data_IF_408707391813
#
_entry.id   IF_408707391813
#
_cell.length_a   1.000
_cell.length_b   1.000
_cell.length_c   1.000
_cell.angle_alpha   90.00
_cell.angle_beta   90.00
_cell.angle_gamma   90.00
#
_symmetry.space_group_name_H-M   'P 1'
#
loop_
_entity.id
_entity.type
_entity.pdbx_description
1 polymer ?
#
# COMPACT_ATOMS: atom_id res chain seq x y z
N UNK A 1 -26.53 8.76 -2.49
CA UNK A 1 -25.21 9.15 -1.07
C UNK A 1 -25.85 7.63 -0.55
N UNK A 2 -24.86 6.27 -0.70
CA UNK A 2 -25.30 4.83 0.01
C UNK A 2 -25.34 5.81 1.74
N UNK A 3 -26.06 5.37 2.43
CA UNK A 3 -26.19 5.62 3.64
C UNK A 3 -24.86 4.77 4.33
N UNK A 4 -24.19 5.71 4.61
CA UNK A 4 -23.15 5.25 5.93
C UNK A 4 -24.01 4.85 6.72
N UNK A 5 -23.34 3.43 7.33
CA UNK A 5 -23.92 3.04 8.52
C UNK A 5 -23.12 4.11 9.48
N UNK A 6 -23.54 4.70 10.67
CA UNK A 6 -22.98 5.33 11.55
C UNK A 6 -21.85 4.18 12.62
N UNK A 7 -20.40 4.53 11.68
CA UNK A 7 -19.65 3.35 12.59
C UNK A 7 -19.02 2.82 11.33
N UNK A 8 -18.93 3.43 10.35
CA UNK A 8 -18.30 2.70 9.06
C UNK A 8 -16.82 2.84 8.87
N UNK A 9 -15.88 3.09 10.14
CA UNK A 9 -14.77 3.59 10.31
C UNK A 9 -13.82 2.82 8.98
N UNK A 10 -14.22 2.47 8.17
CA UNK A 10 -13.45 1.81 6.61
C UNK A 10 -11.78 3.17 6.50
N UNK A 11 -10.86 2.56 6.58
CA UNK A 11 -9.76 3.37 7.07
C UNK A 11 -9.45 4.12 5.26
N UNK A 12 -9.91 3.69 3.90
CA UNK A 12 -10.36 4.64 2.25
C UNK A 12 -11.34 5.34 2.76
N UNK A 13 -12.47 5.60 3.84
CA UNK A 13 -13.50 6.67 3.49
C UNK A 13 -13.79 7.39 4.72
N UNK A 14 -12.29 7.80 5.22
CA UNK A 14 -12.88 8.83 6.62
C UNK A 14 -13.15 9.66 5.94
N UNK A 15 -13.95 10.82 7.03
CA UNK A 15 -13.65 11.98 6.81
C UNK A 15 -12.85 12.39 8.17
N UNK A 16 -12.30 13.72 7.70
CA UNK A 16 -11.29 14.27 9.38
C UNK A 16 -11.90 14.38 10.70
N UNK A 17 -13.06 14.54 11.02
CA UNK A 17 -13.84 14.29 12.04
C UNK A 17 -14.14 13.33 12.71
N UNK A 18 -13.70 11.83 11.65
CA UNK A 18 -13.62 10.75 12.16
C UNK A 18 -12.32 9.85 12.33
N UNK A 19 -10.96 10.72 12.15
CA UNK A 19 -9.83 10.31 12.79
C UNK A 19 -9.46 9.88 14.12
N UNK A 20 -10.33 10.62 14.65
CA UNK A 20 -9.87 10.63 15.90
C UNK A 20 -10.51 9.30 16.72
N UNK A 21 -11.43 8.75 15.86
CA UNK A 21 -12.10 7.41 16.33
C UNK A 21 -11.48 6.32 15.60
N UNK A 22 -10.85 6.59 13.91
CA UNK A 22 -10.12 5.27 13.68
C UNK A 22 -8.82 4.79 14.15
N UNK A 23 -9.13 3.27 14.08
CA UNK A 23 -7.73 2.46 14.49
C UNK A 23 -6.55 2.41 13.80
N UNK A 24 -7.30 2.91 12.44
CA UNK A 24 -6.25 2.45 11.35
C UNK A 24 -5.65 3.78 11.61
N UNK A 25 -6.00 5.12 11.68
CA UNK A 25 -5.55 6.56 11.58
C UNK A 25 -4.62 6.56 13.12
N UNK A 26 -5.30 5.90 14.22
CA UNK A 26 -4.14 6.26 15.02
C UNK A 26 -2.66 5.20 14.73
N UNK A 27 -3.26 4.19 14.24
CA UNK A 27 -1.92 2.92 14.19
C UNK A 27 -0.88 3.85 12.93
N UNK A 28 -1.24 4.79 12.10
CA UNK A 28 -0.61 5.57 11.03
C UNK A 28 0.21 6.42 12.20
N UNK A 29 -0.40 6.98 13.17
CA UNK A 29 0.12 7.96 14.01
C UNK A 29 1.56 7.16 14.98
N UNK A 30 0.78 6.40 15.67
CA UNK A 30 1.44 5.34 16.16
C UNK A 30 2.94 4.46 15.34
N UNK A 31 3.07 4.14 14.07
CA UNK A 31 4.24 3.85 13.56
C UNK A 31 4.93 5.31 13.13
N UNK A 32 4.44 6.25 12.73
CA UNK A 32 5.32 7.44 13.00
C UNK A 32 6.21 7.61 13.61
N UNK A 33 6.15 8.06 15.19
CA UNK A 33 6.60 8.14 16.20
C UNK A 33 7.38 7.38 16.72
N UNK A 34 7.47 5.97 16.42
CA UNK A 34 7.93 4.50 16.37
C UNK A 34 9.60 4.99 15.26
N UNK A 35 8.96 5.26 14.26
CA UNK A 35 10.36 5.53 13.22
C UNK A 35 11.07 7.01 13.71
N UNK A 36 10.47 7.70 14.02
CA UNK A 36 11.09 9.26 14.42
C UNK A 36 12.24 8.99 15.75
N UNK A 37 11.30 8.28 16.68
CA UNK A 37 12.54 7.38 17.67
C UNK A 37 13.53 6.63 16.95
N UNK A 38 12.95 6.02 16.23
CA UNK A 38 14.51 5.24 15.65
C UNK A 38 15.14 5.93 14.67
N UNK A 39 14.77 6.91 14.58
CA UNK A 39 15.62 7.51 13.08
C UNK A 39 16.93 8.62 13.91
N UNK A 40 16.22 8.76 15.08
CA UNK A 40 16.63 9.47 16.24
C UNK A 40 18.04 8.86 16.35
N UNK A 41 17.90 7.45 17.02
CA UNK A 41 18.44 6.48 17.86
C UNK A 41 20.03 5.87 16.69
N UNK A 42 19.14 5.71 15.35
CA UNK A 42 20.01 5.39 13.81
C UNK A 42 20.59 5.69 12.86
N UNK A 43 21.22 6.17 12.26
CA UNK A 43 21.29 6.51 10.73
C UNK A 43 20.42 5.68 9.32
N UNK A 44 19.22 5.59 10.39
CA UNK A 44 17.65 4.83 9.96
C UNK A 44 17.67 5.72 8.57
N UNK A 45 17.64 4.75 7.60
CA UNK A 45 17.26 5.24 6.04
C UNK A 45 15.59 5.51 6.17
N UNK A 46 15.24 6.54 5.00
CA UNK A 46 13.96 7.00 4.91
C UNK A 46 12.91 5.64 4.06
N UNK A 47 12.08 6.09 4.26
CA UNK A 47 11.12 4.89 4.05
C UNK A 47 9.62 5.07 3.42
N UNK A 48 8.96 4.18 2.87
CA UNK A 48 7.86 4.33 1.74
C UNK A 48 6.79 3.44 2.38
N UNK A 49 5.37 3.98 2.17
CA UNK A 49 3.75 3.62 1.89
C UNK A 49 3.74 3.07 0.63
N UNK A 50 3.73 1.41 0.30
CA UNK A 50 2.91 1.25 -0.88
C UNK A 50 1.15 0.70 -0.15
N UNK A 51 0.46 1.47 -1.07
CA UNK A 51 -1.06 0.84 -0.80
C UNK A 51 -1.22 0.31 -2.08
N UNK A 52 -1.71 -1.16 -1.95
CA UNK A 52 -2.09 -1.92 -2.76
C UNK A 52 -3.47 -2.42 -3.18
N UNK A 53 -3.69 -1.95 -4.41
CA UNK A 53 -5.79 -2.12 -4.52
C UNK A 53 -5.47 -3.22 -5.40
N UNK A 54 -6.50 -4.28 -5.69
CA UNK A 54 -7.03 -4.78 -6.57
C UNK A 54 -8.36 -3.79 -7.59
N UNK A 55 -7.88 -3.67 -9.05
CA UNK A 55 -9.56 -3.20 -9.74
C UNK A 55 -9.70 -4.13 -10.33
N UNK A 56 -10.74 -4.51 -11.03
CA UNK A 56 -11.12 -5.06 -12.25
C UNK A 56 -10.28 -4.81 -13.95
N UNK A 57 -10.38 -5.73 -14.54
CA UNK A 57 -9.87 -5.62 -15.49
C UNK A 57 -10.82 -4.36 -16.80
N UNK A 58 -10.25 -3.76 -17.14
CA UNK A 58 -11.21 -2.62 -18.27
C UNK A 58 -10.98 -2.90 -19.80
N UNK A 59 -12.03 -2.90 -20.58
CA UNK A 59 -11.90 -3.49 -21.91
C UNK A 59 -10.47 -3.06 -23.28
N UNK A 60 -10.01 -2.19 -22.53
CA UNK A 60 -8.70 -1.83 -23.49
C UNK A 60 -7.38 -1.57 -22.95
N UNK A 61 -6.86 -1.84 -22.01
CA UNK A 61 -6.12 -1.80 -21.03
C UNK A 61 -5.88 -2.97 -19.91
N UNK A 62 -4.57 -3.12 -20.09
CA UNK A 62 -3.60 -3.51 -18.63
C UNK A 62 -2.81 -2.95 -18.00
N UNK A 63 -3.22 -1.52 -17.23
CA UNK A 63 -2.66 -0.59 -16.70
C UNK A 63 -2.46 -0.85 -15.17
N UNK A 64 -1.27 -1.04 -15.15
CA UNK A 64 -1.18 -0.61 -13.26
C UNK A 64 -1.52 0.81 -13.52
N UNK A 65 -2.47 0.78 -12.00
CA UNK A 65 -2.67 2.73 -12.41
C UNK A 65 -1.91 3.11 -10.96
N UNK A 66 -1.21 4.23 -11.11
CA UNK A 66 -0.40 4.81 -9.99
C UNK A 66 -0.74 5.64 -9.03
N UNK A 67 -1.37 6.00 -8.08
CA UNK A 67 -1.73 6.92 -7.26
C UNK A 67 -1.00 7.86 -6.70
N UNK A 68 -0.20 8.92 -7.11
CA UNK A 68 0.63 10.20 -6.61
C UNK A 68 -0.61 11.14 -5.91
N UNK A 69 -1.83 11.27 -6.28
CA UNK A 69 -2.21 12.42 -6.27
C UNK A 69 -2.50 13.58 -5.11
N UNK A 70 -2.54 12.50 -4.20
CA UNK A 70 -2.07 13.25 -2.85
C UNK A 70 -1.18 14.25 -2.72
N UNK A 71 0.09 13.20 -2.83
CA UNK A 71 1.05 14.22 -2.72
C UNK A 71 1.33 15.54 -3.82
N UNK A 72 0.86 15.40 -4.93
CA UNK A 72 0.66 16.10 -6.06
C UNK A 72 -0.23 17.29 -5.77
N UNK A 73 -1.28 16.84 -4.77
CA UNK A 73 -2.17 18.17 -4.30
C UNK A 73 -1.65 18.87 -3.13
N UNK A 74 -1.38 18.27 -2.05
CA UNK A 74 -0.84 18.46 -0.66
C UNK A 74 -0.01 19.81 -0.35
N UNK A 75 1.29 18.99 -1.40
CA UNK A 75 2.54 19.35 -1.61
C UNK A 75 3.02 20.63 -3.02
N UNK A 76 2.28 20.74 -3.63
CA UNK A 76 2.35 21.69 -4.86
C UNK A 76 3.16 23.08 -4.71
N UNK A 77 2.43 23.48 -3.68
CA UNK A 77 3.10 24.84 -2.68
C UNK A 77 4.31 24.82 -2.47
N UNK A 78 5.24 23.77 -2.35
CA UNK A 78 6.68 23.08 -1.86
C UNK A 78 7.34 22.83 -2.96
N UNK A 79 8.46 23.85 -3.27
CA UNK A 79 9.09 23.35 -4.46
C UNK A 79 10.04 22.37 -4.56
N UNK A 80 11.19 21.99 -2.93
CA UNK A 80 11.67 20.92 -2.80
C UNK A 80 10.53 19.44 -2.94
N UNK A 81 9.47 19.83 -2.48
CA UNK A 81 8.27 18.44 -2.48
C UNK A 81 8.07 18.40 -4.31
N UNK A 82 7.77 19.46 -5.10
CA UNK A 82 7.20 19.48 -6.23
C UNK A 82 8.22 18.50 -7.01
N UNK A 83 9.84 19.20 -6.75
CA UNK A 83 11.59 18.17 -7.70
C UNK A 83 10.81 16.73 -6.97
N UNK A 84 10.51 16.67 -5.80
CA UNK A 84 10.60 15.33 -5.38
C UNK A 84 9.67 13.94 -6.58
N UNK A 85 8.15 14.86 -6.52
CA UNK A 85 7.47 13.92 -6.97
C UNK A 85 7.91 14.24 -8.63
N UNK A 86 8.11 14.78 -9.24
CA UNK A 86 8.96 15.25 -10.76
C UNK A 86 10.05 14.24 -10.67
N UNK A 87 10.80 14.22 -9.85
CA UNK A 87 11.69 12.98 -9.88
C UNK A 87 11.30 11.03 -9.75
N UNK A 88 10.09 11.24 -8.91
CA UNK A 88 9.36 10.13 -8.54
C UNK A 88 8.85 9.41 -10.00
N UNK A 89 7.88 10.52 -10.82
CA UNK A 89 7.56 10.37 -12.01
C UNK A 89 7.68 9.88 -12.72
N UNK A 90 8.72 10.67 -12.71
CA UNK A 90 10.27 10.21 -14.29
C UNK A 90 10.74 8.61 -13.86
N UNK A 91 10.90 8.19 -12.62
CA UNK A 91 11.65 6.84 -12.69
C UNK A 91 10.25 6.11 -12.87
N UNK A 92 9.45 6.35 -12.22
CA UNK A 92 8.46 5.67 -12.80
C UNK A 92 7.97 5.15 -13.96
N UNK A 93 7.75 6.55 -14.59
CA UNK A 93 7.42 5.96 -16.28
C UNK A 93 8.77 5.50 -16.65
N UNK A 94 10.18 5.95 -16.76
CA UNK A 94 11.11 5.73 -17.23
C UNK A 94 11.43 3.55 -17.12
N UNK A 95 11.64 3.69 -15.74
CA UNK A 95 12.40 2.42 -15.02
C UNK A 95 11.43 1.63 -14.82
N UNK A 96 10.62 1.91 -13.99
CA UNK A 96 9.29 1.13 -13.48
C UNK A 96 8.64 0.59 -14.59
N UNK A 97 7.99 1.36 -15.42
CA UNK A 97 7.36 1.15 -17.07
C UNK A 97 7.85 0.38 -17.76
N UNK A 98 9.27 0.68 -17.91
CA UNK A 98 9.93 -0.15 -18.68
C UNK A 98 10.19 -1.60 -18.74
N UNK A 99 10.35 -2.35 -16.99
CA UNK A 99 10.62 -2.97 -16.96
C UNK A 99 9.39 -3.91 -16.89
N UNK A 100 8.06 -3.56 -16.82
CA UNK A 100 6.96 -4.20 -17.27
C UNK A 100 6.75 -4.36 -18.24
N UNK A 101 7.30 -3.49 -19.15
CA UNK A 101 6.62 -3.60 -20.73
C UNK A 101 7.11 -4.54 -21.66
N UNK A 102 7.93 -5.33 -20.70
CA UNK A 102 8.57 -6.96 -21.68
C UNK A 102 7.64 -8.13 -21.22
N UNK A 103 6.30 -7.68 -20.30
CA UNK A 103 5.40 -8.61 -19.71
C UNK A 103 3.89 -8.65 -20.97
N UNK A 104 3.47 -9.50 -21.24
CA UNK A 104 1.43 -9.66 -21.67
C UNK A 104 0.82 -10.38 -20.61
N UNK A 105 -0.35 -9.77 -20.66
CA UNK A 105 -1.56 -10.52 -19.77
C UNK A 105 -2.16 -10.11 -20.36
N UNK A 106 -3.05 -11.53 -20.85
CA UNK A 106 -4.46 -11.97 -21.68
C UNK A 106 -5.44 -11.00 -20.40
N UNK A 107 -6.11 -9.90 -21.33
CA UNK A 107 -7.32 -9.42 -20.71
C UNK A 107 -8.38 -10.16 -21.24
N UNK A 108 -9.42 -11.03 -20.02
CA UNK A 108 -10.58 -11.51 -20.56
C UNK A 108 -11.56 -10.56 -21.73
N UNK A 109 -11.54 -9.29 -21.07
CA UNK A 109 -12.26 -8.05 -21.72
C UNK A 109 -12.45 -7.85 -23.46
N UNK A 110 -11.06 -7.85 -24.05
CA UNK A 110 -10.77 -7.46 -24.97
C UNK A 110 -10.15 -8.27 -25.49
N UNK A 111 -10.20 -9.72 -25.04
CA UNK A 111 -9.97 -10.53 -25.08
C UNK A 111 -8.65 -11.12 -26.61
N UNK A 112 -7.47 -10.29 -25.64
CA UNK A 112 -6.27 -10.52 -26.70
C UNK A 112 -5.41 -9.98 -25.37
N UNK A 113 -4.11 -10.62 -25.86
CA UNK A 113 -2.75 -10.10 -25.02
C UNK A 113 -2.37 -8.85 -25.01
N UNK A 114 -2.09 -8.38 -23.83
CA UNK A 114 -1.59 -6.99 -23.88
C UNK A 114 -0.10 -6.30 -22.94
N UNK A 115 0.28 -5.60 -23.34
CA UNK A 115 1.73 -5.63 -22.69
C UNK A 115 1.06 -4.79 -21.16
N UNK A 116 1.62 -5.19 -20.31
CA UNK A 116 1.36 -4.68 -18.98
C UNK A 116 2.29 -2.77 -19.27
N UNK A 117 1.58 -2.15 -19.03
CA UNK A 117 1.75 -0.83 -18.78
C UNK A 117 1.51 -0.01 -17.04
N UNK A 118 1.97 1.22 -17.24
CA UNK A 118 1.78 1.95 -16.45
C UNK A 118 1.29 3.15 -16.33
N UNK A 119 -0.18 3.76 -15.68
CA UNK A 119 -0.37 5.02 -15.89
C UNK A 119 -0.29 5.54 -14.39
N UNK A 120 -0.25 6.77 -14.34
CA UNK A 120 -0.48 8.01 -12.99
C UNK A 120 -2.32 8.53 -13.17
N UNK A 121 -3.03 8.02 -14.23
CA UNK A 121 -4.39 8.04 -14.56
C UNK A 121 -4.97 7.13 -13.73
N UNK A 122 -4.59 7.22 -11.75
CA UNK A 122 -5.47 6.36 -11.49
C UNK A 122 -6.94 6.86 -10.81
N UNK A 123 -8.31 6.10 -11.49
CA UNK A 123 -9.41 6.28 -10.80
C UNK A 123 -9.48 6.76 -9.48
N UNK A 124 -9.12 5.43 -8.40
CA UNK A 124 -8.99 5.58 -7.25
C UNK A 124 -7.62 6.27 -6.94
N UNK A 125 -7.23 7.62 -7.19
CA UNK A 125 -6.05 8.41 -7.17
C UNK A 125 -5.43 8.70 -5.60
N UNK A 126 -6.31 8.10 -4.75
CA UNK A 126 -6.31 8.62 -2.87
C UNK A 126 -7.36 9.69 -2.81
N UNK A 127 -7.07 11.01 -3.44
CA UNK A 127 -8.24 11.90 -3.23
C UNK A 127 -9.70 11.69 -3.93
N UNK A 128 -10.43 11.58 -3.09
CA UNK A 128 -12.15 11.39 -3.80
C UNK A 128 -12.69 12.76 -3.66
N UNK A 129 -12.08 13.77 -3.03
CA UNK A 129 -12.86 15.09 -3.19
C UNK A 129 -13.50 14.66 -2.06
N UNK A 130 -14.20 16.09 -1.43
CA UNK A 130 -14.72 16.69 -0.69
C UNK A 130 -13.88 16.59 0.79
N UNK A 131 -14.57 16.23 1.71
CA UNK A 131 -14.22 15.51 3.56
C UNK A 131 -13.89 14.13 3.40
N UNK A 132 -13.16 13.74 2.66
CA UNK A 132 -12.73 11.88 2.34
C UNK A 132 -11.49 11.44 2.04
N UNK A 133 -11.25 10.51 2.96
CA UNK A 133 -9.83 10.54 2.85
C UNK A 133 -9.35 9.19 2.81
N UNK A 134 -8.21 8.90 1.77
CA UNK A 134 -7.64 7.75 1.64
C UNK A 134 -6.68 6.74 2.65
N UNK A 135 -6.43 5.53 3.07
CA UNK A 135 -5.26 5.37 3.77
C UNK A 135 -3.85 6.24 2.85
N UNK A 136 -3.54 6.46 1.63
CA UNK A 136 -2.65 6.98 0.96
C UNK A 136 -2.98 8.44 1.23
N UNK A 137 -3.98 8.95 1.13
CA UNK A 137 -4.19 10.13 1.30
C UNK A 137 -3.83 10.91 3.38
N UNK A 138 -4.67 9.75 3.60
CA UNK A 138 -4.28 10.12 5.40
C UNK A 138 -2.38 10.27 5.59
N UNK A 139 -1.96 8.99 4.96
CA UNK A 139 -0.30 9.01 5.59
C UNK A 139 0.63 10.11 4.78
N UNK A 140 -0.17 10.85 3.46
CA UNK A 140 0.90 11.95 3.01
C UNK A 140 0.29 12.83 3.90
N UNK A 141 -0.69 13.24 4.04
CA UNK A 141 -0.76 14.05 5.64
C UNK A 141 -0.46 14.12 6.81
N UNK A 142 -0.26 12.86 7.17
CA UNK A 142 0.97 13.04 8.67
C UNK A 142 2.24 13.29 7.99
N UNK A 143 2.81 13.12 7.08
CA UNK A 143 4.23 12.61 7.10
C UNK A 143 4.30 11.75 8.08
N UNK A 144 4.28 10.58 7.82
CA UNK A 144 4.59 9.67 8.94
C UNK A 144 5.71 8.53 7.86
N UNK A 145 6.57 7.53 8.20
CA UNK A 145 7.60 6.58 7.58
C UNK A 145 7.96 5.46 7.49
N UNK A 146 7.95 4.12 6.89
CA UNK A 146 8.46 2.87 7.26
C UNK A 146 8.91 2.04 6.27
N UNK A 147 10.04 0.99 6.71
CA UNK A 147 11.15 0.25 5.94
C UNK A 147 10.73 -0.75 5.65
N UNK A 148 10.62 -1.33 4.46
CA UNK A 148 10.67 -2.84 3.93
C UNK A 148 12.40 -3.62 4.40
N UNK A 149 12.56 -4.17 5.03
CA UNK A 149 13.54 -5.32 5.22
C UNK A 149 13.18 -5.99 4.39
N UNK A 150 14.19 -6.06 2.80
CA UNK A 150 13.47 -7.40 2.04
C UNK A 150 15.21 -8.42 2.74
N UNK A 151 14.70 -9.25 3.37
CA UNK A 151 15.87 -10.96 3.51
C UNK A 151 15.02 -11.28 2.48
N UNK A 152 15.93 -11.80 1.37
CA UNK A 152 15.19 -12.93 0.81
C UNK A 152 15.03 -14.12 0.17
N UNK A 153 14.00 -14.59 1.42
CA UNK A 153 13.50 -15.40 1.81
C UNK A 153 12.11 -15.62 1.62
N UNK A 154 11.52 -15.66 1.14
CA UNK A 154 9.76 -16.10 0.81
C UNK A 154 9.65 -15.86 -0.70
N UNK A 155 9.70 -17.03 -1.35
CA UNK A 155 9.20 -16.91 -3.65
C UNK A 155 8.04 -17.45 -3.45
N UNK A 156 7.60 -17.94 -2.22
CA UNK A 156 6.21 -18.68 -2.29
C UNK A 156 4.72 -18.26 -1.65
N UNK A 157 4.85 -17.58 -1.24
CA UNK A 157 3.48 -16.62 -0.30
C UNK A 157 2.91 -15.34 -0.59
N UNK A 158 3.73 -14.71 -1.75
CA UNK A 158 3.69 -13.18 -1.81
C UNK A 158 2.06 -13.05 -2.49
N UNK A 159 1.28 -13.51 -2.65
CA UNK A 159 0.53 -13.06 -3.32
C UNK A 159 -0.99 -12.90 -2.36
N UNK A 160 -0.94 -13.53 -0.98
CA UNK A 160 -1.54 -12.59 0.22
C UNK A 160 -1.07 -11.59 0.73
N UNK A 161 0.22 -11.91 0.80
CA UNK A 161 1.26 -10.99 1.70
C UNK A 161 1.03 -9.42 1.20
N UNK A 162 1.12 -9.90 -0.57
CA UNK A 162 1.33 -8.12 -1.34
C UNK A 162 -0.26 -7.84 -0.79
N UNK A 163 -1.24 -8.51 -0.57
CA UNK A 163 -2.41 -7.80 0.08
C UNK A 163 -2.80 -7.78 1.45
N UNK A 164 -1.76 -8.34 2.61
CA UNK A 164 -1.89 -8.18 3.49
C UNK A 164 -1.03 -6.97 4.65
N UNK A 165 0.58 -7.37 3.70
CA UNK A 165 1.71 -6.69 4.19
C UNK A 165 1.91 -5.42 3.54
N UNK A 166 0.67 -4.93 2.75
CA UNK A 166 1.02 -3.48 1.69
C UNK A 166 0.08 -2.44 2.33
N UNK A 167 -0.28 -2.79 4.30
CA UNK A 167 -0.96 -1.76 5.12
C UNK A 167 0.39 -1.97 5.94
N UNK A 168 1.51 -0.93 6.02
CA UNK A 168 1.81 0.08 7.25
C UNK A 168 2.88 0.85 7.26
N UNK A 169 2.34 2.19 7.39
CA UNK A 169 3.22 3.70 7.00
C UNK A 169 4.21 4.37 6.58
N UNK A 170 3.76 5.16 5.56
CA UNK A 170 4.92 6.09 4.94
C UNK A 170 5.00 6.83 3.82
N UNK A 171 5.81 7.89 4.12
CA UNK A 171 5.71 9.16 3.60
C UNK A 171 5.22 9.73 1.74
N UNK A 172 5.48 8.93 1.61
CA UNK A 172 4.81 8.67 0.12
C UNK A 172 3.89 7.25 -0.04
N UNK A 173 2.69 7.83 -0.04
CA UNK A 173 1.27 6.88 0.18
C UNK A 173 1.75 6.99 -1.67
N UNK A 174 2.16 5.86 -1.86
CA UNK A 174 1.81 5.29 -3.63
C UNK A 174 0.77 4.46 -3.51
N UNK A 175 -0.09 4.56 -4.13
CA UNK A 175 -1.47 3.48 -4.00
C UNK A 175 -0.88 3.29 -5.51
N UNK A 176 -1.36 1.74 -5.28
CA UNK A 176 -0.64 0.82 -6.84
C UNK A 176 -2.30 0.22 -6.91
N UNK A 177 -2.81 0.15 -7.84
CA UNK A 177 -4.35 -0.39 -8.41
C UNK A 177 -3.86 -1.10 -9.48
N UNK A 178 -3.75 -2.70 -8.91
CA UNK A 178 -3.33 -3.35 -10.08
C UNK A 178 -4.74 -4.02 -10.97
N UNK A 179 -4.66 -4.43 -12.34
CA UNK A 179 -5.77 -5.38 -12.67
C UNK A 179 -5.79 -6.58 -12.19
N UNK A 180 -7.14 -7.07 -12.60
CA UNK A 180 -6.99 -8.86 -12.28
C UNK A 180 -6.17 -9.74 -13.18
N UNK A 181 -5.91 -9.71 -14.52
CA UNK A 181 -5.41 -9.82 -15.17
C UNK A 181 -3.91 -9.77 -15.10
N UNK A 182 -3.02 -9.11 -14.31
CA UNK A 182 -2.02 -8.69 -13.69
C UNK A 182 -1.42 -9.64 -12.38
N UNK A 183 -2.72 -9.44 -11.32
CA UNK A 183 -2.67 -10.10 -10.18
C UNK A 183 -2.36 -11.49 -10.81
N UNK A 184 -3.09 -12.23 -11.66
CA UNK A 184 -2.87 -13.54 -12.19
C UNK A 184 -1.76 -13.91 -12.30
N UNK A 185 -1.12 -12.82 -13.15
CA UNK A 185 0.42 -12.97 -13.20
C UNK A 185 0.94 -13.00 -12.71
N UNK A 186 1.19 -12.12 -11.63
CA UNK A 186 2.12 -12.09 -10.33
C UNK A 186 1.98 -13.43 -9.81
N UNK A 187 0.34 -14.21 -9.51
CA UNK A 187 0.99 -15.50 -9.02
C UNK A 187 1.49 -16.36 -9.73
N UNK A 188 1.45 -16.39 -11.14
CA UNK A 188 1.87 -17.43 -11.71
C UNK A 188 3.09 -17.56 -12.43
N UNK A 189 3.76 -16.70 -12.24
CA UNK A 189 5.15 -15.97 -12.96
C UNK A 189 5.91 -15.41 -12.07
N UNK A 190 6.77 -16.42 -11.74
CA UNK A 190 7.66 -15.93 -10.67
C UNK A 190 8.74 -14.83 -11.47
N UNK A 191 9.09 -15.22 -12.53
CA UNK A 191 9.78 -13.75 -12.64
C UNK A 191 9.59 -12.53 -13.31
N UNK A 192 7.81 -12.38 -13.58
CA UNK A 192 7.10 -11.14 -13.68
C UNK A 192 7.11 -10.95 -12.32
N UNK A 193 6.77 -11.39 -11.32
CA UNK A 193 6.68 -11.36 -9.25
C UNK A 193 8.80 -10.49 -9.36
N UNK A 194 9.52 -11.36 -9.35
CA UNK A 194 10.44 -10.68 -8.93
C UNK A 194 10.84 -9.44 -10.10
N UNK A 195 10.83 -9.08 -11.03
CA UNK A 195 11.37 -8.09 -11.57
C UNK A 195 9.74 -6.35 -11.14
N UNK A 196 8.79 -7.58 -10.70
CA UNK A 196 7.70 -6.17 -10.17
C UNK A 196 8.11 -5.91 -8.64
N UNK A 197 9.11 -6.64 -7.90
CA UNK A 197 9.15 -6.24 -6.77
C UNK A 197 10.88 -5.65 -6.66
N UNK A 198 11.75 -6.06 -7.71
CA UNK A 198 12.90 -5.14 -8.06
C UNK A 198 12.48 -3.86 -8.38
N UNK A 199 11.22 -3.81 -9.25
CA UNK A 199 10.87 -2.79 -9.79
C UNK A 199 10.84 -1.18 -8.45
N UNK A 200 10.02 -2.22 -7.38
CA UNK A 200 9.42 -1.09 -6.17
C UNK A 200 10.50 -0.84 -5.34
N UNK A 201 11.73 -2.44 -5.82
CA UNK A 201 12.71 -1.56 -4.58
C UNK A 201 13.77 -0.91 -5.06
N UNK A 202 14.13 -0.84 -6.67
CA UNK A 202 14.29 0.33 -7.67
C UNK A 202 14.14 1.91 -6.88
N UNK A 203 12.53 1.69 -7.25
CA UNK A 203 12.37 2.91 -6.89
C UNK A 203 12.45 3.37 -5.43
N UNK A 204 12.27 2.58 -4.35
CA UNK A 204 12.96 3.28 -3.23
C UNK A 204 14.27 3.67 -2.88
N UNK A 205 15.40 2.75 -3.60
CA UNK A 205 16.53 2.69 -3.24
C UNK A 205 17.18 4.37 -4.34
N UNK A 206 16.89 4.39 -5.51
CA UNK A 206 16.64 5.28 -6.49
C UNK A 206 16.24 6.86 -6.17
N UNK A 207 14.75 6.67 -5.32
CA UNK A 207 14.26 8.04 -5.02
C UNK A 207 14.16 8.58 -3.96
N UNK A 208 13.49 7.16 -3.00
CA UNK A 208 12.95 7.66 -1.64
C UNK A 208 14.82 7.81 -0.98
N UNK A 209 15.60 6.72 -0.70
CA UNK A 209 17.00 6.88 0.11
C UNK A 209 17.47 8.08 -0.67
N UNK A 210 17.75 8.39 -1.71
CA UNK A 210 18.10 9.22 -2.67
C UNK A 210 17.79 10.75 -2.13
N UNK A 211 16.66 10.86 -2.35
CA UNK A 211 15.89 11.84 -2.43
C UNK A 211 14.80 12.75 -1.60
N UNK A 212 15.34 11.66 -0.24
CA UNK A 212 14.06 11.96 1.34
C UNK A 212 14.56 13.38 2.05
N UNK A 213 16.04 13.77 1.72
CA UNK A 213 16.37 15.52 2.05
C UNK A 213 15.15 16.53 1.65
N UNK A 214 14.48 15.94 0.07
CA UNK A 214 13.72 16.89 -0.46
C UNK A 214 12.31 17.17 0.29
N UNK A 215 11.70 16.08 1.34
CA UNK A 215 10.32 16.25 1.89
C UNK A 215 10.96 15.86 3.41
N UNK A 216 11.84 16.01 3.99
CA UNK A 216 12.43 15.62 5.69
C UNK A 216 11.78 16.74 6.22
N UNK A 217 11.70 17.86 5.84
CA UNK A 217 11.37 19.28 6.87
C UNK A 217 9.53 19.13 6.64
N UNK A 218 8.94 18.46 5.67
CA UNK A 218 7.42 18.77 5.54
C UNK A 218 6.45 19.10 7.50
N UNK A 219 6.13 19.94 7.48
CA UNK A 219 5.57 19.96 8.61
C UNK A 219 4.14 19.21 8.54
N UNK A 220 3.45 18.52 9.74
CA UNK A 220 2.48 17.71 10.06
C UNK A 220 1.26 18.72 9.67
N UNK A 221 0.64 18.17 8.41
CA UNK A 221 -0.57 19.17 8.11
C UNK A 221 -1.70 18.49 8.39
N UNK A 222 -1.66 17.54 9.76
CA UNK A 222 -2.59 17.20 10.71
C UNK A 222 -2.52 18.07 11.93
N UNK A 223 -3.01 19.02 12.62
CA UNK A 223 -2.67 19.53 13.78
C UNK A 223 -4.08 19.05 14.67
N UNK A 224 -4.77 17.94 13.94
CA UNK A 224 -6.26 17.88 14.66
C UNK A 224 -6.18 16.72 15.89
N UNK A 225 -5.08 15.92 15.95
CA UNK A 225 -5.13 15.30 17.67
C UNK A 225 -3.90 15.84 18.50
N UNK A 226 -4.53 16.50 19.48
CA UNK A 226 -3.99 16.69 20.82
C UNK A 226 -2.77 15.43 21.16
N UNK A 227 -1.53 16.20 21.26
CA UNK A 227 -0.41 15.08 21.89
C UNK A 227 -1.03 14.82 22.85
N UNK A 228 -1.95 14.83 23.38
CA UNK A 228 -2.09 14.38 24.38
C UNK A 228 -3.22 13.21 24.74
N UNK A 229 -4.03 12.99 23.50
CA UNK A 229 -5.11 11.95 22.96
C UNK A 229 -4.15 10.80 22.72
N UNK A 230 -3.08 10.43 22.08
CA UNK A 230 -3.35 9.72 21.01
C UNK A 230 -2.25 8.21 21.87
N UNK A 231 -1.91 7.83 22.90
CA UNK A 231 -1.19 6.66 23.22
C UNK A 231 -1.75 5.39 23.47
N UNK A 232 -2.56 5.85 24.73
CA UNK A 232 -2.68 4.98 26.17
C UNK A 232 -4.38 4.80 26.12
N UNK A 233 -4.87 4.87 24.30
CA UNK A 233 -6.54 4.37 24.15
C UNK A 233 -6.39 3.50 22.97
N UNK A 234 -5.10 3.74 22.46
CA UNK A 234 -5.45 2.47 21.25
C UNK A 234 -6.22 1.13 21.66
N UNK A 235 -7.27 0.86 20.86
CA UNK A 235 -7.62 -0.45 21.53
C UNK A 235 -6.58 -1.86 21.46
N UNK A 236 -5.54 -1.53 20.44
CA UNK A 236 -4.87 -2.96 20.11
C UNK A 236 -3.32 -2.86 20.90
N UNK A 237 -3.39 -1.79 21.85
CA UNK A 237 -2.60 -1.93 23.37
C UNK A 237 -2.57 -2.83 24.33
N UNK A 238 -3.59 -3.61 24.34
CA UNK A 238 -4.17 -3.57 25.67
C UNK A 238 -3.42 -4.79 26.78
N UNK A 239 -2.11 -4.20 27.66
CA UNK A 239 -1.55 -5.15 28.16
C UNK A 239 -1.88 -6.40 29.01
N UNK A 240 -3.23 -7.02 28.76
CA UNK A 240 -3.54 -7.97 29.33
C UNK A 240 -4.22 -8.91 28.42
N UNK A 241 -3.79 -8.47 27.15
CA UNK A 241 -4.33 -9.84 26.27
C UNK A 241 -3.30 -9.89 24.91
N UNK A 242 -2.29 -10.82 25.61
CA UNK A 242 -0.80 -11.35 24.48
C UNK A 242 -1.52 -11.67 23.16
N UNK A 243 -2.53 -11.58 22.43
CA UNK A 243 -2.43 -11.63 21.25
C UNK A 243 -2.46 -10.27 20.51
N UNK A 244 -1.20 -9.74 20.64
CA UNK A 244 -0.94 -8.53 19.99
C UNK A 244 -0.85 -9.14 18.39
N UNK A 245 -1.93 -8.97 17.47
CA UNK A 245 -1.49 -9.20 15.94
C UNK A 245 -0.34 -9.11 15.56
N UNK A 246 0.03 -7.47 15.67
CA UNK A 246 1.04 -7.21 15.88
C UNK A 246 2.57 -7.82 16.06
N UNK A 247 2.78 -7.82 17.26
CA UNK A 247 3.83 -8.25 17.62
C UNK A 247 4.12 -10.07 17.18
N UNK A 248 2.69 -10.40 17.10
CA UNK A 248 2.65 -12.14 16.05
C UNK A 248 2.84 -11.71 15.35
N UNK A 249 2.83 -10.86 14.04
CA UNK A 249 3.46 -10.59 12.65
C UNK A 249 4.84 -10.62 12.72
N UNK A 250 5.21 -10.05 13.67
CA UNK A 250 6.87 -9.53 13.64
C UNK A 250 8.06 -10.83 14.06
N UNK A 251 7.07 -11.48 15.38
CA UNK A 251 8.14 -12.84 16.09
C UNK A 251 7.48 -13.77 15.41
N UNK A 252 6.37 -14.58 14.50
CA UNK A 252 6.09 -15.72 14.63
C UNK A 252 5.41 -15.74 12.95
N UNK A 253 6.42 -15.30 12.16
CA UNK A 253 6.10 -15.66 10.44
C UNK A 253 6.25 -16.69 10.62
N UNK A 254 6.55 -17.62 11.27
CA UNK A 254 6.68 -19.21 10.87
C UNK A 254 4.83 -19.76 11.03
N UNK A 255 3.95 -19.41 12.17
CA UNK A 255 2.68 -19.19 13.12
C UNK A 255 1.93 -19.01 12.12
N UNK A 256 1.91 -17.59 11.41
CA UNK A 256 1.35 -16.57 10.38
C UNK A 256 1.29 -17.24 8.90
N UNK A 257 2.54 -17.79 8.71
CA UNK A 257 2.10 -18.89 7.58
C UNK A 257 1.52 -20.25 7.33
N UNK A 258 1.64 -20.90 8.78
CA UNK A 258 0.73 -22.28 8.88
C UNK A 258 -0.70 -21.54 9.04
N UNK A 259 -1.06 -20.18 9.27
CA UNK A 259 -2.69 -19.95 9.53
C UNK A 259 -3.23 -19.62 7.82
N UNK A 260 -2.39 -18.89 7.34
CA UNK A 260 -2.42 -18.89 5.88
C UNK A 260 -2.83 -20.25 5.22
N UNK A 261 -2.12 -21.01 5.19
CA UNK A 261 -2.10 -22.38 4.41
C UNK A 261 -3.41 -22.80 5.02
N UNK A 262 -3.94 -22.92 6.15
CA UNK A 262 -4.94 -23.30 6.61
C UNK A 262 -6.19 -23.05 5.83
N UNK A 263 -6.38 -21.00 5.65
CA UNK A 263 -7.14 -20.17 5.19
C UNK A 263 -7.75 -20.59 3.81
N UNK A 264 -6.16 -21.17 3.12
CA UNK A 264 -5.93 -21.17 1.30
C UNK A 264 -6.34 -22.69 1.37
N UNK A 265 -6.30 -23.65 2.05
CA UNK A 265 -7.00 -24.74 2.30
C UNK A 265 -8.26 -24.79 2.03
N UNK A 266 -8.87 -23.73 2.94
CA UNK A 266 -10.57 -24.12 3.67
C UNK A 266 -11.05 -23.09 2.26
N UNK A 267 -10.39 -21.75 1.67
CA UNK A 267 -10.95 -21.30 0.42
C UNK A 267 -11.23 -21.84 -1.14
N UNK A 268 -10.12 -22.63 -0.97
CA UNK A 268 -10.01 -23.87 -2.07
C UNK A 268 -11.03 -24.91 -1.96
N UNK A 269 -11.10 -25.54 -0.72
CA UNK A 269 -12.09 -27.05 -1.06
C UNK A 269 -13.76 -26.19 -1.12
N UNK A 270 -13.69 -25.05 -0.60
CA UNK A 270 -14.81 -24.32 -1.05
C UNK A 270 -15.34 -23.74 -2.41
N UNK A 271 -14.55 -23.69 -3.04
CA UNK A 271 -14.52 -23.66 -4.72
C UNK A 271 -14.46 -25.09 -5.61
N UNK A 272 -14.17 -26.09 -5.50
CA UNK A 272 -14.03 -27.06 -5.55
C UNK A 272 -14.99 -28.03 -5.40
N UNK A 273 -16.05 -27.43 -4.42
CA UNK A 273 -17.40 -28.08 -4.26
C UNK A 273 -18.53 -27.60 -5.40
N UNK A 274 -17.99 -26.09 -6.39
CA UNK A 274 -18.57 -25.44 -6.63
C UNK A 274 -18.36 -25.49 -8.63
N UNK A 275 -17.55 -26.21 -8.97
CA UNK A 275 -16.65 -26.37 -10.45
C UNK A 275 -16.96 -27.81 -10.66
N UNK A 276 -17.29 -28.98 -10.03
CA UNK A 276 -17.75 -30.49 -10.89
C UNK A 276 -18.89 -30.86 -11.16
N UNK A 277 -20.16 -30.15 -10.51
CA UNK A 277 -21.34 -30.43 -10.78
C UNK A 277 -22.14 -29.74 -11.64
N UNK A 278 -21.61 -28.65 -12.35
CA UNK A 278 -22.37 -28.33 -13.66
C UNK A 278 -21.51 -28.99 -15.00
N UNK A 279 -20.57 -29.19 -15.30
CA UNK A 279 -20.07 -29.98 -16.44
C UNK A 279 -19.84 -31.93 -16.25
N UNK A 280 -20.74 -32.28 -16.10
CA UNK A 280 -21.42 -33.65 -16.69
C UNK A 280 -22.88 -33.66 -16.65
#
# INVERSE_FOLDING_TARGET
>A
MVGSKPNNLDPNYLSTDEFGQSPFHHALHSFREQFKKKQKDMESQPTMTIDIHGKLDRKRNVLIEVGIRPMQTLWKDNEKCAKFISILEEHIDTKFKKRLNQYQCYNPKGLQNMTVDVSFDCCLHGLWGGNCHTMCHQSTLLGTFFSVCFSMFIIHICMLYVWYVCIYAGLCGLQLEIPESVRQKLIKDDKFFVDFAEGIKDLYDSVICKHWHLIDDLPNQMNCIEENDSITKCPLTNDNDKINVFNYGLTNLSELQELIVKIEKAYWKKYDKKSLSSYV
#
